data_IF_101787285908
#
_entry.id   IF_101787285908
#
_cell.length_a   1.000
_cell.length_b   1.000
_cell.length_c   1.000
_cell.angle_alpha   90.00
_cell.angle_beta   90.00
_cell.angle_gamma   90.00
#
_symmetry.space_group_name_H-M   'P 1'
#
loop_
_entity.id
_entity.type
_entity.pdbx_description
1 polymer ?
#
# COMPACT_ATOMS: atom_id res chain seq x y z
N UNK A 1 -0.80 2.12 9.94
CA UNK A 1 0.67 0.67 9.97
C UNK A 1 -0.01 -0.25 11.05
N UNK A 2 -0.45 -0.72 11.87
CA UNK A 2 -0.70 -1.93 12.57
C UNK A 2 -1.59 -2.85 11.94
N UNK A 3 -2.83 -2.43 11.71
CA UNK A 3 -3.34 -3.20 10.95
C UNK A 3 -3.04 -3.62 9.17
N UNK A 4 -1.84 -2.66 8.99
CA UNK A 4 -1.76 -2.93 7.56
C UNK A 4 -0.13 -4.05 7.76
N UNK A 5 0.73 -3.44 8.62
CA UNK A 5 2.03 -4.95 8.89
C UNK A 5 0.89 -5.83 9.47
N UNK A 6 0.11 -6.31 10.16
CA UNK A 6 -0.80 -7.62 10.46
C UNK A 6 -1.04 -8.03 9.32
N UNK A 7 -1.75 -7.30 8.54
CA UNK A 7 -3.05 -8.35 6.77
C UNK A 7 -1.08 -8.73 6.11
N UNK A 8 -0.27 -8.13 6.08
CA UNK A 8 1.11 -8.04 5.05
C UNK A 8 1.14 -9.54 5.69
N UNK A 9 1.97 -9.15 6.84
CA UNK A 9 2.33 -10.41 7.79
C UNK A 9 1.50 -11.79 8.10
N UNK A 10 0.18 -11.69 7.64
CA UNK A 10 -0.64 -12.81 7.95
C UNK A 10 -1.00 -13.36 6.79
N UNK A 11 -0.70 -13.12 5.38
CA UNK A 11 -0.70 -13.30 4.16
C UNK A 11 -2.06 -13.11 3.69
N UNK A 12 -2.89 -12.73 4.51
CA UNK A 12 -4.48 -12.01 4.49
C UNK A 12 -4.44 -10.70 3.19
N UNK A 13 -3.47 -10.55 2.88
CA UNK A 13 -3.51 -9.08 1.60
C UNK A 13 -3.80 -10.06 0.75
N UNK A 14 -3.95 -11.35 0.36
CA UNK A 14 -4.96 -11.88 -1.14
C UNK A 14 -6.22 -11.75 -0.77
N UNK A 15 -6.95 -11.63 0.58
CA UNK A 15 -8.66 -11.49 0.27
C UNK A 15 -8.81 -10.17 0.45
N UNK A 16 -8.04 -9.58 1.07
CA UNK A 16 -8.32 -7.66 0.62
C UNK A 16 -8.35 -7.55 -1.20
N UNK A 17 -7.05 -8.01 -1.86
CA UNK A 17 -7.25 -7.64 -2.64
C UNK A 17 -8.16 -8.37 -3.95
N UNK A 18 -8.53 -9.47 -3.79
CA UNK A 18 -9.22 -11.06 -4.31
C UNK A 18 -10.05 -10.10 -5.16
N UNK A 19 -11.23 -8.90 -4.33
CA UNK A 19 -12.33 -8.65 -5.28
C UNK A 19 -11.48 -7.83 -6.23
N UNK A 20 -10.80 -6.95 -5.97
CA UNK A 20 -10.16 -5.85 -6.75
C UNK A 20 -9.36 -6.00 -7.95
N UNK A 21 -8.64 -7.04 -7.96
CA UNK A 21 -7.37 -7.98 -8.61
C UNK A 21 -7.91 -7.96 -10.01
N UNK A 22 -9.34 -8.70 -10.02
CA UNK A 22 -9.28 -8.64 -11.67
C UNK A 22 -9.45 -7.28 -12.63
N UNK A 23 -10.34 -6.69 -11.66
CA UNK A 23 -10.49 -5.46 -12.07
C UNK A 23 -9.69 -4.26 -12.53
N UNK A 24 -8.31 -4.39 -11.30
CA UNK A 24 -7.07 -3.08 -11.45
C UNK A 24 -5.61 -3.93 -11.91
N UNK A 25 -6.39 -4.88 -11.72
CA UNK A 25 -4.86 -6.29 -12.99
C UNK A 25 -5.36 -5.91 -14.13
N UNK A 26 -6.48 -5.75 -14.58
CA UNK A 26 -6.41 -5.57 -15.93
C UNK A 26 -6.70 -3.81 -16.65
N UNK A 27 -7.30 -3.34 -15.63
CA UNK A 27 -6.76 -1.80 -16.33
C UNK A 27 -5.31 -1.39 -15.56
N UNK A 28 -4.78 -1.86 -14.77
CA UNK A 28 -3.44 -0.97 -14.38
C UNK A 28 -2.31 -2.01 -15.37
N UNK A 29 -2.67 -3.21 -15.15
CA UNK A 29 -1.77 -4.18 -15.96
C UNK A 29 -0.55 -4.65 -15.57
N UNK A 30 -0.79 -4.24 -13.89
CA UNK A 30 0.63 -4.63 -12.88
C UNK A 30 0.33 -5.39 -12.07
N UNK A 31 1.57 -5.90 -11.39
CA UNK A 31 1.92 -7.17 -10.51
C UNK A 31 0.85 -7.03 -9.19
N UNK A 32 0.78 -8.47 -8.69
CA UNK A 32 -0.04 -8.50 -7.06
C UNK A 32 0.43 -7.74 -6.24
N UNK A 33 1.53 -7.34 -6.32
CA UNK A 33 2.30 -6.46 -5.24
C UNK A 33 1.74 -4.72 -5.56
N UNK A 34 2.37 -4.21 -6.83
CA UNK A 34 1.46 -2.53 -7.16
C UNK A 34 -0.02 -3.10 -7.08
N UNK A 35 -0.94 -3.61 -7.22
CA UNK A 35 -2.08 -4.03 -6.91
C UNK A 35 -2.38 -3.95 -5.39
N UNK A 36 -1.60 -4.23 -4.19
CA UNK A 36 -1.84 -4.30 -2.95
C UNK A 36 -1.24 -2.55 -2.75
N UNK A 37 -0.15 -2.27 -3.07
CA UNK A 37 0.19 -0.47 -2.88
C UNK A 37 -1.05 0.44 -3.28
N UNK A 38 -1.39 0.18 -4.39
CA UNK A 38 -2.58 1.05 -4.87
C UNK A 38 -3.88 0.64 -4.09
N UNK A 39 -4.41 -0.01 -3.04
CA UNK A 39 -5.28 -0.78 -2.15
C UNK A 39 -4.76 0.06 -1.21
N UNK A 40 -3.57 0.18 -0.58
CA UNK A 40 -2.97 0.53 0.87
C UNK A 40 -3.42 2.09 0.78
N UNK A 41 -2.81 2.68 -0.72
CA UNK A 41 -2.12 3.85 -0.74
C UNK A 41 -3.76 5.18 -0.58
N UNK A 42 -4.88 3.90 -1.07
CA UNK A 42 -6.12 4.66 -1.54
C UNK A 42 -6.72 4.44 0.06
N UNK A 43 -6.54 3.54 0.92
CA UNK A 43 -7.60 3.08 2.21
C UNK A 43 -6.91 3.96 3.04
N UNK A 44 -4.98 3.62 3.23
CA UNK A 44 -4.45 4.51 4.72
C UNK A 44 -3.70 5.57 4.10
N UNK A 45 -3.63 5.96 2.91
CA UNK A 45 -3.28 7.56 2.48
C UNK A 45 -1.61 7.52 2.61
N UNK A 46 -1.09 8.51 2.68
CA UNK A 46 0.45 9.09 2.94
C UNK A 46 0.29 8.46 4.42
N UNK A 47 1.80 8.26 4.70
CA UNK A 47 2.85 7.55 4.28
C UNK A 47 2.81 6.15 3.44
N UNK A 48 1.92 5.53 3.74
CA UNK A 48 1.43 4.58 3.93
C UNK A 48 1.51 3.33 2.27
N UNK A 49 0.95 4.43 1.33
CA UNK A 49 0.90 4.06 0.18
C UNK A 49 2.28 3.92 -0.43
N UNK A 50 3.09 5.34 -0.48
CA UNK A 50 5.01 5.36 -0.89
C UNK A 50 5.74 4.73 0.36
N UNK A 51 5.41 4.19 1.41
CA UNK A 51 6.13 3.21 2.36
C UNK A 51 5.79 1.41 1.66
N UNK A 52 4.59 1.01 1.44
CA UNK A 52 4.47 0.08 0.84
C UNK A 52 4.97 -0.11 -0.25
N UNK A 53 5.29 0.47 -1.06
CA UNK A 53 5.96 0.71 -2.22
C UNK A 53 7.39 0.51 -2.18
N UNK A 54 7.72 1.45 -1.16
CA UNK A 54 9.43 1.06 -0.74
C UNK A 54 9.58 -0.10 -0.40
N UNK A 55 9.23 -0.54 1.03
CA UNK A 55 8.89 -2.05 0.87
C UNK A 55 8.96 -2.89 0.20
N UNK A 56 7.84 -3.64 -1.10
CA UNK A 56 8.20 -4.09 -2.07
C UNK A 56 9.77 -4.07 -3.02
N UNK A 57 9.68 -2.25 -2.78
CA UNK A 57 10.97 -2.19 -3.82
C UNK A 57 12.25 -2.92 -3.13
N UNK A 58 12.37 -2.69 -1.96
CA UNK A 58 13.83 -3.23 -1.46
C UNK A 58 13.52 -4.55 -1.72
N UNK A 59 12.34 -5.66 -1.32
CA UNK A 59 12.13 -6.86 -1.95
C UNK A 59 12.35 -7.18 -2.83
N UNK A 60 12.56 -6.56 -3.88
CA UNK A 60 12.70 -6.99 -5.72
C UNK A 60 11.26 -7.48 -6.11
N UNK A 61 10.07 -7.59 -5.15
CA UNK A 61 9.05 -7.93 -6.01
C UNK A 61 8.55 -6.70 -7.07
N UNK A 62 8.57 -5.55 -6.63
CA UNK A 62 8.51 -4.44 -7.90
C UNK A 62 9.62 -3.83 -8.06
N UNK A 63 9.38 -3.60 -9.65
CA UNK A 63 10.79 -2.87 -10.43
C UNK A 63 10.66 -1.23 -9.84
N UNK A 64 12.17 -0.51 -10.33
CA UNK A 64 12.01 0.67 -10.09
C UNK A 64 10.59 1.98 -10.66
N UNK A 65 10.70 1.04 -12.01
CA UNK A 65 9.61 2.00 -13.17
C UNK A 65 8.13 1.73 -12.53
N UNK A 66 7.91 0.70 -11.78
CA UNK A 66 6.53 0.18 -11.01
C UNK A 66 6.65 1.15 -9.88
N UNK A 67 7.64 0.95 -9.17
CA UNK A 67 7.93 1.69 -7.97
C UNK A 67 7.40 3.31 -8.36
N UNK A 68 7.91 3.94 -8.82
CA UNK A 68 7.97 5.17 -9.61
C UNK A 68 6.58 5.55 -10.23
N UNK A 69 5.91 4.38 -10.88
CA UNK A 69 4.49 4.75 -11.23
C UNK A 69 3.73 4.54 -10.08
N UNK A 70 3.10 3.80 -9.52
CA UNK A 70 2.78 3.90 -7.65
C UNK A 70 2.96 5.16 -7.25
N UNK A 71 3.84 5.22 -6.74
CA UNK A 71 4.41 6.32 -5.84
C UNK A 71 3.43 7.80 -6.63
N UNK A 72 3.68 7.89 -7.99
CA UNK A 72 2.70 9.12 -8.72
C UNK A 72 1.29 9.38 -7.93
N UNK A 73 0.37 8.53 -7.81
CA UNK A 73 -0.64 8.64 -7.52
C UNK A 73 -1.04 7.73 -6.70
N UNK A 74 -0.90 6.95 -5.67
CA UNK A 74 -0.56 6.42 -4.44
C UNK A 74 -0.29 6.97 -3.36
N UNK A 75 -0.08 8.29 -3.31
CA UNK A 75 0.17 9.47 -2.56
C UNK A 75 -0.79 10.28 -1.97
N UNK A 76 -2.25 9.81 -1.49
CA UNK A 76 -3.53 10.57 -1.10
C UNK A 76 -3.74 10.83 0.34
N UNK A 77 -5.17 11.62 0.59
CA UNK A 77 -5.07 11.78 1.85
C UNK A 77 -5.85 10.50 2.26
N UNK A 78 -5.50 9.91 3.32
CA UNK A 78 -6.83 8.70 3.51
C UNK A 78 -8.08 8.95 3.77
N UNK A 79 -8.81 8.18 3.70
CA UNK A 79 -10.40 9.13 3.29
C UNK A 79 -10.86 8.76 4.80
N UNK A 80 -10.49 8.43 5.89
CA UNK A 80 -11.01 8.47 7.27
C UNK A 80 -10.60 10.13 7.27
N UNK A 81 -9.41 10.58 7.13
CA UNK A 81 -8.42 12.26 7.44
C UNK A 81 -9.96 13.04 6.34
N UNK A 82 -9.64 12.77 4.87
CA UNK A 82 -10.79 13.47 4.46
C UNK A 82 -12.13 14.30 4.74
N UNK A 83 -12.68 12.96 4.94
CA UNK A 83 -14.00 12.68 5.42
C UNK A 83 -14.19 13.25 6.54
N UNK A 84 -13.58 12.79 7.48
CA UNK A 84 -13.55 13.26 9.36
C UNK A 84 -13.01 14.55 9.76
N UNK A 85 -11.92 15.18 8.86
CA UNK A 85 -11.64 16.56 9.07
C UNK A 85 -11.52 17.70 8.02
N UNK A 86 -10.79 17.25 6.74
CA UNK A 86 -11.19 18.10 5.77
C UNK A 86 -12.36 18.75 5.35
N UNK A 87 -13.41 18.08 4.79
CA UNK A 87 -14.53 18.18 4.50
C UNK A 87 -15.53 19.24 5.36
N UNK A 88 -15.58 18.36 6.37
CA UNK A 88 -15.84 19.63 7.74
C UNK A 88 -15.28 20.68 7.69
N UNK A 89 -14.13 21.17 7.58
CA UNK A 89 -13.13 22.48 7.84
C UNK A 89 -13.86 23.62 6.80
N UNK A 90 -14.32 22.65 5.09
CA UNK A 90 -14.42 23.73 4.11
C UNK A 90 -15.64 23.52 4.15
N UNK A 91 -16.57 23.48 5.36
CA UNK A 91 -18.01 23.21 5.13
C UNK A 91 -19.08 22.77 3.90
N UNK A 92 -18.56 21.71 3.28
CA UNK A 92 -18.78 21.44 2.36
C UNK A 92 -20.09 20.18 2.40
N UNK A 93 -20.93 20.54 2.51
CA UNK A 93 -22.09 19.49 2.31
C UNK A 93 -22.09 18.31 1.35
N UNK A 94 -21.80 18.77 0.36
CA UNK A 94 -21.68 17.72 -1.04
C UNK A 94 -20.72 16.85 -0.80
N UNK A 95 -20.78 15.71 -0.12
CA UNK A 95 -19.26 14.95 0.01
C UNK A 95 -18.79 14.23 -0.80
N UNK A 96 -20.01 13.50 -2.07
CA UNK A 96 -19.86 12.81 -3.26
C UNK A 96 -18.45 14.02 -4.24
N UNK A 97 -19.10 14.60 -5.15
CA UNK A 97 -17.84 15.19 -5.60
C UNK A 97 -16.56 15.21 -5.34
N UNK A 98 -16.88 15.64 -3.80
CA UNK A 98 -15.29 15.97 -3.19
C UNK A 98 -14.74 14.25 -2.99
N UNK A 99 -15.04 13.54 -2.67
CA UNK A 99 -14.93 12.40 -2.86
C UNK A 99 -13.98 11.90 -4.08
N UNK A 100 -15.19 11.90 -5.01
CA UNK A 100 -14.42 11.46 -6.46
C UNK A 100 -13.52 12.17 -6.86
N UNK A 101 -13.22 13.40 -6.46
CA UNK A 101 -12.46 14.54 -7.36
C UNK A 101 -10.93 13.70 -6.75
N UNK A 102 -11.15 13.80 -5.18
CA UNK A 102 -9.74 13.34 -4.44
C UNK A 102 -9.17 12.06 -4.99
N UNK A 103 -9.93 10.61 -4.94
CA UNK A 103 -9.63 9.97 -5.56
C UNK A 103 -9.83 9.48 -6.89
N UNK A 104 -10.66 9.39 -7.49
CA UNK A 104 -11.15 9.38 -8.91
C UNK A 104 -10.14 10.07 -9.64
N UNK A 105 -9.22 11.44 -9.43
CA UNK A 105 -8.47 12.14 -10.14
C UNK A 105 -7.60 11.48 -10.17
N UNK A 106 -6.85 11.22 -9.00
CA UNK A 106 -5.42 10.08 -9.07
C UNK A 106 -5.74 8.75 -9.54
N UNK A 107 -6.81 8.37 -9.95
CA UNK A 107 -7.11 6.62 -10.16
C UNK A 107 -7.12 7.01 -11.83
N UNK A 108 -7.69 8.09 -12.48
CA UNK A 108 -7.51 8.11 -13.79
C UNK A 108 -6.54 8.98 -14.48
N UNK A 109 -5.26 9.58 -13.35
CA UNK A 109 -4.03 10.15 -13.30
C UNK A 109 -3.08 8.55 -13.43
N UNK A 110 -3.20 7.98 -12.87
CA UNK A 110 -2.75 6.44 -12.84
C UNK A 110 -3.12 5.41 -13.94
N UNK A 111 -4.24 5.61 -14.78
CA UNK A 111 -4.78 5.02 -15.80
C UNK A 111 -4.07 5.78 -17.40
N UNK A 112 -3.49 7.15 -17.15
CA UNK A 112 -3.34 7.63 -17.99
C UNK A 112 -1.85 7.76 -18.25
N UNK A 113 -1.23 7.58 -17.13
CA UNK A 113 -0.08 7.24 -17.04
C UNK A 113 0.37 5.58 -17.25
N UNK A 114 -0.29 5.13 -16.98
CA UNK A 114 -0.13 3.65 -17.80
C UNK A 114 -0.03 3.30 -19.24
N UNK A 115 -0.65 4.00 -19.93
CA UNK A 115 -1.24 4.26 -20.97
C UNK A 115 -0.25 5.27 -22.16
N UNK A 116 0.10 5.66 -21.55
CA UNK A 116 1.13 6.71 -22.41
C UNK A 116 2.70 6.72 -21.53
N UNK A 117 3.19 6.85 -20.70
CA UNK A 117 4.49 6.93 -20.56
C UNK A 117 5.52 5.66 -20.25
N UNK A 118 4.35 5.02 -19.20
CA UNK A 118 4.69 3.62 -18.60
C UNK A 118 4.07 2.34 -19.96
N UNK A 119 3.46 2.65 -20.87
CA UNK A 119 2.95 1.24 -21.89
C UNK A 119 4.27 0.64 -22.10
N UNK A 120 5.15 0.81 -22.51
CA UNK A 120 6.44 -0.46 -22.49
C UNK A 120 7.56 -0.47 -21.51
N UNK A 121 7.32 0.40 -20.51
CA UNK A 121 8.63 0.44 -19.19
C UNK A 121 8.24 -0.61 -18.28
N UNK A 122 6.79 -0.79 -18.17
CA UNK A 122 6.73 -2.00 -17.32
C UNK A 122 5.71 -3.22 -17.74
N UNK A 123 6.73 -4.33 -18.21
CA UNK A 123 6.38 -5.60 -18.20
C UNK A 123 5.13 -6.27 -17.79
N UNK A 124 4.39 -6.84 -18.46
CA UNK A 124 3.14 -7.04 -18.06
C UNK A 124 3.75 -8.57 -17.28
N UNK A 125 3.81 -8.73 -16.06
CA UNK A 125 3.75 -9.94 -14.94
C UNK A 125 2.93 -10.71 -14.77
N UNK A 126 3.17 -12.45 -15.89
CA UNK A 126 1.94 -13.44 -15.21
C UNK A 126 2.50 -13.27 -14.00
N UNK A 127 0.85 -13.87 -13.17
CA UNK A 127 0.80 -14.13 -11.77
C UNK A 127 1.90 -15.22 -11.39
N UNK A 128 2.79 -14.28 -10.15
CA UNK A 128 3.18 -15.36 -9.30
C UNK A 128 2.34 -15.33 -7.88
N UNK A 129 1.76 -15.96 -7.25
CA UNK A 129 1.75 -16.33 -6.64
C UNK A 129 1.41 -15.34 -4.93
N UNK A 130 1.31 -14.30 -4.92
CA UNK A 130 1.27 -13.45 -4.12
C UNK A 130 1.15 -13.75 -2.77
N UNK A 131 2.03 -13.47 -1.55
CA UNK A 131 1.38 -14.14 -0.02
C UNK A 131 2.00 -15.66 -0.42
N UNK A 132 2.15 -16.59 -1.17
CA UNK A 132 2.74 -17.82 -1.51
C UNK A 132 4.81 -17.75 -0.67
N UNK A 133 4.55 -17.18 -1.85
CA UNK A 133 6.55 -16.30 -2.31
C UNK A 133 6.87 -16.27 -0.52
N UNK A 134 6.32 -15.17 -0.04
CA UNK A 134 6.60 -14.58 1.43
C UNK A 134 6.48 -15.86 2.48
N UNK A 135 5.82 -16.65 2.27
CA UNK A 135 5.28 -17.58 3.08
C UNK A 135 6.89 -19.00 2.53
N UNK A 136 7.20 -18.93 1.33
CA UNK A 136 7.99 -19.60 1.19
C UNK A 136 9.44 -19.08 1.10
N UNK A 137 9.74 -17.98 1.24
CA UNK A 137 11.32 -17.08 1.62
C UNK A 137 11.19 -17.53 2.97
N UNK A 138 10.44 -17.71 4.44
CA UNK A 138 10.45 -18.06 5.21
C UNK A 138 10.47 -19.67 5.30
N UNK A 139 10.38 -20.81 4.16
CA UNK A 139 10.61 -21.76 4.32
C UNK A 139 12.09 -22.43 3.98
N UNK A 140 13.15 -21.24 3.61
CA UNK A 140 14.57 -21.84 2.67
C UNK A 140 15.70 -21.67 3.67
N UNK A 141 15.60 -22.90 4.08
CA UNK A 141 16.42 -23.58 5.41
C UNK A 141 17.77 -22.60 5.66
N UNK A 142 18.24 -21.53 6.09
CA UNK A 142 19.28 -21.23 6.69
C UNK A 142 19.08 -21.93 8.28
N UNK A 143 19.81 -23.56 8.33
CA UNK A 143 19.87 -23.82 9.48
C UNK A 143 20.32 -22.83 10.63
N UNK A 144 20.45 -23.79 11.81
CA UNK A 144 19.47 -24.32 12.72
C UNK A 144 18.91 -23.45 13.74
N UNK A 145 17.79 -23.21 13.57
CA UNK A 145 16.60 -22.69 14.99
C UNK A 145 15.65 -23.05 14.27
N UNK A 146 14.42 -24.11 15.33
CA UNK A 146 12.79 -23.32 14.85
C UNK A 146 12.95 -22.18 15.52
N UNK A 147 12.64 -21.40 14.95
CA UNK A 147 12.14 -20.11 15.73
C UNK A 147 10.72 -19.82 15.50
N UNK A 148 10.21 -19.97 16.19
CA UNK A 148 8.44 -20.10 16.57
C UNK A 148 7.91 -18.87 15.30
N UNK A 149 6.82 -19.46 14.98
CA UNK A 149 5.82 -19.24 13.82
C UNK A 149 5.76 -17.94 14.69
N UNK A 150 5.63 -16.66 13.97
CA UNK A 150 5.79 -15.59 14.79
C UNK A 150 3.67 -15.07 14.76
N UNK A 151 3.82 -14.97 16.21
CA UNK A 151 2.35 -15.47 16.56
C UNK A 151 1.55 -14.15 16.48
N UNK A 152 0.30 -14.25 15.92
CA UNK A 152 -0.11 -12.96 16.00
C UNK A 152 -0.29 -11.54 16.23
N UNK A 153 0.15 -11.35 17.66
CA UNK A 153 0.47 -10.89 18.94
C UNK A 153 1.86 -10.27 18.72
N UNK A 154 2.77 -10.70 18.42
CA UNK A 154 4.20 -10.36 18.18
C UNK A 154 4.22 -9.65 16.93
N UNK A 155 3.07 -9.98 16.18
CA UNK A 155 3.01 -9.32 14.67
C UNK A 155 2.60 -7.78 15.02
N UNK A 156 1.54 -7.67 15.84
CA UNK A 156 0.78 -6.89 16.49
C UNK A 156 1.52 -5.79 17.19
N UNK A 157 2.40 -5.96 18.06
CA UNK A 157 2.99 -5.52 18.87
C UNK A 157 4.27 -4.83 18.06
N UNK A 158 5.01 -5.34 17.13
CA UNK A 158 5.77 -4.80 16.28
C UNK A 158 4.92 -3.35 15.71
N UNK A 159 4.25 -3.78 14.90
CA UNK A 159 3.49 -2.92 14.39
C UNK A 159 2.71 -1.50 15.41
N UNK A 160 2.40 -2.07 16.50
CA UNK A 160 2.19 -0.98 17.20
C UNK A 160 3.47 0.23 17.62
N UNK A 161 4.38 -0.56 18.07
CA UNK A 161 5.77 0.24 18.45
C UNK A 161 6.18 1.02 17.42
N UNK A 162 6.22 0.31 15.84
CA UNK A 162 6.75 0.67 14.61
C UNK A 162 5.46 2.49 14.47
N UNK A 163 4.20 1.98 14.72
CA UNK A 163 3.20 3.19 14.10
C UNK A 163 3.38 4.40 15.70
N UNK A 164 3.60 4.16 17.18
CA UNK A 164 4.32 4.85 17.96
C UNK A 164 6.05 5.21 17.80
N UNK A 165 6.85 4.97 17.22
CA UNK A 165 7.72 5.58 17.24
C UNK A 165 7.65 6.79 15.94
N UNK A 166 6.58 6.45 14.48
CA UNK A 166 6.43 7.50 13.51
C UNK A 166 5.76 8.35 14.38
N UNK A 167 4.27 8.43 15.11
CA UNK A 167 3.37 9.56 15.32
C UNK A 167 4.58 10.22 16.55
N UNK A 168 5.36 9.51 17.10
CA UNK A 168 5.81 10.20 18.30
C UNK A 168 7.61 11.46 17.42
N UNK A 169 8.08 11.03 16.05
CA UNK A 169 8.76 11.69 15.69
C UNK A 169 7.99 12.70 15.07
N UNK A 170 6.85 12.55 14.32
CA UNK A 170 6.56 13.43 13.60
C UNK A 170 5.99 14.29 14.51
N UNK A 171 5.40 13.94 15.60
CA UNK A 171 4.51 15.12 16.53
C UNK A 171 6.33 16.11 17.51
N UNK A 172 7.19 15.17 17.52
CA UNK A 172 8.24 15.92 18.09
C UNK A 172 8.95 16.92 16.90
N UNK A 173 8.46 16.56 15.53
CA UNK A 173 9.20 17.37 14.76
C UNK A 173 8.05 18.31 14.47
N UNK A 174 7.11 18.86 14.61
CA UNK A 174 5.86 19.61 15.08
C UNK A 174 6.15 20.65 16.61
N UNK A 175 6.87 20.37 17.19
CA UNK A 175 7.00 21.12 17.96
C UNK A 175 8.46 21.80 18.26
N UNK A 176 9.18 21.18 17.26
CA UNK A 176 10.44 21.90 17.22
C UNK A 176 10.50 23.06 15.97
N UNK A 177 9.93 22.67 15.22
CA UNK A 177 9.56 23.07 13.66
C UNK A 177 7.91 23.94 13.70
#
# INVERSE_FOLDING_TARGET
>A
MILSGTLIRMGMTDSLIRPVRPLFGRIYRLSAPGIYVILMGFLCGFPMGAHTASDFRDRQEISSEEGQYLLAFCNNLGPVYFLGFVLPLLHRKLVLPYVFGMYGIPLLYGISLRYSVYRNRIPEKTDQAFGRDNAAKLLEPTGPAPLPAMSLTDALDDAITAAGRSILQLGGYMIFF
#
